data_IF_249886287269
#
_entry.id   IF_249886287269
#
_cell.length_a   1.000
_cell.length_b   1.000
_cell.length_c   1.000
_cell.angle_alpha   90.00
_cell.angle_beta   90.00
_cell.angle_gamma   90.00
#
_symmetry.space_group_name_H-M   'P 1'
#
loop_
_entity.id
_entity.type
_entity.pdbx_description
1 polymer ?
#
# COMPACT_ATOMS: atom_id res chain seq x y z
N UNK A 1 15.86 6.83 -62.93
CA UNK A 1 14.52 6.88 -62.65
C UNK A 1 13.86 7.56 -62.09
N UNK A 2 12.79 8.04 -62.23
CA UNK A 2 11.69 9.18 -61.63
C UNK A 2 10.25 7.96 -61.67
N UNK A 3 9.47 8.90 -61.24
CA UNK A 3 8.99 9.74 -60.37
C UNK A 3 8.24 10.13 -59.38
N UNK A 4 8.46 11.46 -58.48
CA UNK A 4 7.11 12.13 -57.42
C UNK A 4 6.04 11.51 -57.56
N UNK A 5 5.30 12.16 -56.07
CA UNK A 5 4.54 13.33 -56.18
C UNK A 5 4.23 13.77 -54.52
N UNK A 6 4.35 15.53 -54.52
CA UNK A 6 4.03 15.84 -53.49
C UNK A 6 2.61 16.72 -53.00
N UNK A 7 2.44 16.82 -52.24
CA UNK A 7 0.69 17.40 -51.77
C UNK A 7 0.98 18.52 -50.91
N UNK A 8 0.62 19.59 -51.82
CA UNK A 8 0.30 20.78 -51.47
C UNK A 8 -0.39 21.29 -50.09
N UNK A 9 -0.28 22.22 -49.35
CA UNK A 9 -0.87 23.21 -48.37
C UNK A 9 -2.06 23.87 -49.36
N UNK A 10 -3.16 24.14 -48.67
CA UNK A 10 -4.22 25.02 -49.07
C UNK A 10 -4.55 25.40 -47.70
N UNK A 11 -5.02 26.93 -47.36
CA UNK A 11 -5.31 27.46 -45.82
C UNK A 11 -7.43 27.84 -46.52
N UNK A 12 -7.95 28.01 -45.42
CA UNK A 12 -9.45 27.74 -45.26
C UNK A 12 -9.18 29.66 -45.05
N UNK A 13 -10.29 30.44 -45.62
CA UNK A 13 -10.40 31.89 -44.88
C UNK A 13 -11.66 31.98 -44.55
N UNK A 14 -11.92 33.29 -43.67
CA UNK A 14 -12.19 33.50 -42.85
C UNK A 14 -13.70 34.16 -43.41
N UNK A 15 -14.80 33.85 -42.87
CA UNK A 15 -16.02 34.93 -43.26
C UNK A 15 -16.68 35.50 -41.66
N UNK A 16 -16.63 36.20 -41.53
CA UNK A 16 -17.19 37.52 -40.43
C UNK A 16 -18.84 37.02 -40.85
N UNK A 17 -19.67 37.14 -39.32
CA UNK A 17 -21.02 37.43 -39.17
C UNK A 17 -21.42 38.40 -37.95
N UNK A 18 -22.13 39.38 -37.98
CA UNK A 18 -21.80 40.22 -36.99
C UNK A 18 -22.93 39.72 -35.65
N UNK A 19 -22.20 40.38 -34.40
CA UNK A 19 -22.95 40.06 -33.02
C UNK A 19 -23.08 41.27 -32.35
N UNK A 20 -24.63 42.30 -32.37
CA UNK A 20 -24.34 43.35 -31.47
C UNK A 20 -24.24 42.88 -29.90
N UNK A 21 -23.74 43.87 -29.56
CA UNK A 21 -23.35 43.89 -27.96
C UNK A 21 -25.02 44.72 -27.34
N UNK A 22 -25.70 43.97 -26.36
CA UNK A 22 -26.65 44.80 -25.45
C UNK A 22 -26.31 44.18 -23.96
N UNK A 23 -25.52 44.64 -23.09
CA UNK A 23 -25.45 44.45 -21.93
C UNK A 23 -26.70 44.85 -21.08
N UNK A 24 -27.17 43.84 -20.44
CA UNK A 24 -27.79 43.62 -19.07
C UNK A 24 -27.56 42.55 -18.24
N UNK A 25 -27.65 42.67 -16.62
CA UNK A 25 -27.50 42.34 -15.61
C UNK A 25 -27.34 40.86 -15.16
N UNK A 26 -27.11 40.75 -14.09
CA UNK A 26 -26.52 39.52 -13.28
C UNK A 26 -27.97 39.43 -12.74
N UNK A 27 -28.43 38.56 -12.61
CA UNK A 27 -29.28 37.56 -11.67
C UNK A 27 -29.19 36.00 -11.10
N UNK A 28 -28.19 36.03 -10.52
CA UNK A 28 -28.47 34.12 -10.43
C UNK A 28 -29.90 33.21 -9.80
N UNK A 29 -29.95 32.44 -10.55
CA UNK A 29 -30.94 31.40 -9.76
C UNK A 29 -30.46 30.68 -8.73
N UNK A 30 -31.16 30.26 -7.21
CA UNK A 30 -30.57 29.61 -6.75
C UNK A 30 -30.91 27.76 -7.13
N UNK A 31 -29.65 27.45 -7.08
CA UNK A 31 -30.35 26.05 -7.23
C UNK A 31 -30.05 25.46 -5.81
N UNK A 32 -31.41 24.74 -5.33
CA UNK A 32 -31.44 24.41 -4.05
C UNK A 32 -30.93 22.78 -3.93
N UNK A 33 -29.55 22.60 -4.09
CA UNK A 33 -28.93 21.33 -4.27
C UNK A 33 -29.87 20.25 -3.04
N UNK A 34 -30.33 19.49 -3.34
CA UNK A 34 -30.96 18.42 -2.45
C UNK A 34 -30.02 17.52 -2.21
N UNK A 35 -29.70 17.75 -0.61
CA UNK A 35 -28.74 16.87 0.02
C UNK A 35 -29.64 15.23 0.18
N UNK A 36 -28.88 14.62 -0.57
CA UNK A 36 -28.89 13.21 -0.63
C UNK A 36 -28.90 12.87 1.08
N UNK A 37 -29.00 12.44 1.66
CA UNK A 37 -28.45 11.59 2.96
C UNK A 37 -27.70 10.80 2.43
N UNK A 38 -26.49 10.57 1.99
CA UNK A 38 -25.45 9.68 2.02
C UNK A 38 -24.99 9.71 3.17
N UNK A 39 -25.16 8.75 4.01
CA UNK A 39 -25.18 7.94 5.11
C UNK A 39 -23.29 7.54 5.29
N UNK A 40 -23.15 8.42 6.50
CA UNK A 40 -21.69 7.96 6.85
C UNK A 40 -21.22 6.38 7.17
N UNK A 41 -20.91 6.19 5.49
CA UNK A 41 -20.96 4.36 5.72
C UNK A 41 -19.19 4.60 5.13
N UNK A 42 -18.20 5.55 5.66
CA UNK A 42 -17.14 5.41 5.12
C UNK A 42 -15.92 5.75 6.21
N UNK A 43 -15.77 4.88 7.41
CA UNK A 43 -15.18 4.43 8.16
C UNK A 43 -14.21 3.52 8.72
N UNK A 44 -14.76 1.78 7.94
CA UNK A 44 -14.37 0.87 8.11
C UNK A 44 -14.20 -0.09 6.27
N UNK A 45 -13.41 0.05 5.67
CA UNK A 45 -13.40 -1.05 4.56
C UNK A 45 -13.58 -2.51 4.51
N UNK A 46 -13.29 -2.82 5.83
CA UNK A 46 -13.26 -4.35 5.98
C UNK A 46 -14.99 -4.61 7.00
N UNK A 47 -16.41 -5.28 6.85
CA UNK A 47 -17.02 -5.65 7.73
C UNK A 47 -16.59 -7.03 8.34
N UNK A 48 -17.21 -7.42 9.97
CA UNK A 48 -17.08 -8.20 10.47
C UNK A 48 -16.81 -9.78 9.74
N UNK A 49 -17.74 -10.45 8.51
CA UNK A 49 -17.99 -11.41 7.75
C UNK A 49 -16.19 -11.54 7.14
N UNK A 50 -15.77 -10.15 6.47
CA UNK A 50 -14.92 -10.09 5.43
C UNK A 50 -13.76 -10.30 6.86
N UNK A 51 -13.43 -9.50 8.02
CA UNK A 51 -12.45 -9.85 8.02
C UNK A 51 -11.97 -11.40 9.21
N UNK A 52 -13.32 -11.80 9.08
CA UNK A 52 -13.36 -13.67 9.79
C UNK A 52 -12.58 -14.41 8.46
N UNK A 53 -12.94 -14.49 7.20
CA UNK A 53 -11.99 -14.95 6.45
C UNK A 53 -10.39 -14.67 5.90
N UNK A 54 -9.97 -14.22 6.90
CA UNK A 54 -8.62 -13.87 6.06
C UNK A 54 -8.02 -14.85 6.59
N UNK A 55 -6.77 -15.56 6.30
CA UNK A 55 -5.98 -16.86 6.73
C UNK A 55 -5.45 -16.48 7.90
N UNK A 56 -5.09 -17.44 8.56
CA UNK A 56 -4.13 -17.89 9.50
C UNK A 56 -2.47 -17.70 8.88
N UNK A 57 -1.58 -17.55 9.64
CA UNK A 57 -0.34 -17.97 9.16
C UNK A 57 -0.11 -19.00 8.80
N UNK A 58 -0.10 -20.54 9.25
CA UNK A 58 -0.34 -21.94 9.01
C UNK A 58 -1.36 -21.99 7.59
N UNK A 59 -2.37 -21.23 7.45
CA UNK A 59 -3.48 -21.50 6.53
C UNK A 59 -2.69 -20.93 4.83
N UNK A 60 -2.34 -19.93 5.23
CA UNK A 60 -1.88 -18.91 4.23
C UNK A 60 -0.37 -19.56 3.76
N UNK A 61 0.37 -19.74 4.74
CA UNK A 61 1.51 -20.53 4.22
C UNK A 61 1.58 -21.53 3.41
N UNK A 62 0.12 -22.58 3.98
CA UNK A 62 0.10 -23.91 2.98
C UNK A 62 -0.31 -23.81 1.60
N UNK A 63 -0.70 -22.35 1.36
CA UNK A 63 -0.98 -21.19 -0.09
C UNK A 63 0.29 -21.04 -1.03
N UNK A 64 1.92 -21.19 -0.16
CA UNK A 64 2.50 -20.09 -0.15
C UNK A 64 3.41 -21.56 -1.82
N UNK A 65 3.39 -21.02 -3.04
CA UNK A 65 3.92 -21.73 -4.20
C UNK A 65 5.74 -20.62 -4.46
N UNK A 66 5.59 -19.62 -3.99
CA UNK A 66 6.91 -18.96 -4.18
C UNK A 66 7.51 -18.35 -3.42
N UNK A 67 8.65 -18.90 -3.02
CA UNK A 67 9.92 -17.78 -2.29
C UNK A 67 9.40 -18.43 -0.66
N UNK A 68 8.99 -19.79 -0.74
CA UNK A 68 8.48 -20.59 0.13
C UNK A 68 9.51 -20.46 1.40
N UNK A 69 11.19 -20.71 0.95
CA UNK A 69 12.04 -20.70 1.73
C UNK A 69 12.67 -19.40 2.60
N UNK A 70 12.26 -18.03 2.06
CA UNK A 70 12.44 -16.84 2.65
C UNK A 70 11.03 -16.94 3.65
N UNK A 71 10.19 -16.99 2.97
CA UNK A 71 9.25 -16.84 4.17
C UNK A 71 9.33 -17.48 5.30
N UNK A 72 9.69 -18.63 5.08
CA UNK A 72 10.58 -19.71 6.65
C UNK A 72 11.36 -19.08 7.29
N UNK A 73 12.41 -18.71 6.32
CA UNK A 73 13.75 -17.84 7.07
C UNK A 73 13.26 -16.65 8.01
N UNK A 74 12.50 -15.88 7.13
CA UNK A 74 12.31 -14.62 7.64
C UNK A 74 11.43 -14.52 9.11
N UNK A 75 10.54 -15.87 8.99
CA UNK A 75 9.33 -16.65 10.30
C UNK A 75 10.36 -17.29 11.39
N UNK A 76 11.89 -17.39 10.98
CA UNK A 76 12.42 -18.18 12.07
C UNK A 76 13.45 -17.01 12.48
N UNK A 77 13.88 -15.83 11.69
CA UNK A 77 14.89 -14.80 11.95
C UNK A 77 14.33 -13.71 11.67
N UNK A 78 13.47 -13.04 12.42
CA UNK A 78 12.37 -11.92 11.82
C UNK A 78 13.40 -10.29 12.19
N UNK A 79 14.56 -10.22 12.45
CA UNK A 79 15.02 -9.42 12.03
C UNK A 79 14.40 -8.11 13.38
N UNK A 80 14.21 -8.25 14.58
CA UNK A 80 13.23 -7.57 15.45
C UNK A 80 13.91 -8.72 16.63
N UNK A 81 13.69 -8.08 18.32
CA UNK A 81 13.98 -8.25 19.34
C UNK A 81 12.84 -8.05 20.09
N UNK A 82 13.09 -8.11 21.63
CA UNK A 82 11.91 -8.12 22.65
C UNK A 82 12.08 -6.55 23.24
N UNK A 83 13.25 -5.93 23.07
CA UNK A 83 13.34 -4.86 22.93
C UNK A 83 12.29 -3.54 22.28
N UNK A 84 12.55 -4.08 20.83
CA UNK A 84 11.58 -3.45 19.91
C UNK A 84 10.16 -3.73 19.74
N UNK A 85 10.15 -5.08 20.81
CA UNK A 85 8.74 -4.69 20.96
C UNK A 85 8.16 -4.45 22.36
N UNK A 86 8.49 -3.92 22.82
CA UNK A 86 8.18 -3.37 24.42
C UNK A 86 7.49 -1.86 24.54
N UNK A 87 7.92 -1.25 23.40
CA UNK A 87 6.78 0.26 23.29
C UNK A 87 5.45 -0.26 22.84
N UNK A 88 5.43 -1.64 22.06
CA UNK A 88 4.05 -2.39 21.46
C UNK A 88 3.18 -2.70 22.43
N UNK A 89 3.38 -3.22 23.78
CA UNK A 89 3.04 -3.95 25.05
C UNK A 89 1.80 -2.06 25.59
N UNK A 90 2.35 -1.32 25.37
CA UNK A 90 1.23 -0.08 25.80
C UNK A 90 -0.14 0.29 24.91
N UNK A 91 0.22 -0.82 23.77
CA UNK A 91 -0.79 -0.45 22.87
C UNK A 91 -1.75 -1.87 23.12
N UNK A 92 -3.48 -1.41 22.72
CA UNK A 92 -4.30 -2.20 23.70
C UNK A 92 -4.20 -3.17 21.93
N UNK A 93 -4.79 -4.44 22.47
CA UNK A 93 -4.52 -5.61 21.23
C UNK A 93 -5.29 -5.11 19.74
N UNK A 94 -4.55 -5.76 18.55
CA UNK A 94 -4.92 -5.01 17.78
C UNK A 94 -5.50 -6.69 16.78
N UNK A 95 -5.85 -6.34 15.93
CA UNK A 95 -5.83 -7.27 14.50
C UNK A 95 -5.84 -6.29 13.54
N UNK A 96 -4.22 -7.24 12.98
CA UNK A 96 -3.59 -6.97 11.72
C UNK A 96 -4.20 -7.14 10.82
N UNK A 97 -4.54 -6.47 9.82
CA UNK A 97 -4.70 -7.20 8.50
C UNK A 97 -3.92 -7.05 7.02
N UNK A 98 -3.16 -8.15 6.80
CA UNK A 98 -2.05 -8.09 6.18
C UNK A 98 -2.63 -8.29 4.49
N UNK A 99 -2.51 -8.08 3.75
CA UNK A 99 -2.71 -8.18 2.18
C UNK A 99 -1.76 -7.92 1.24
N UNK A 100 -1.20 -9.42 1.05
CA UNK A 100 -0.18 -10.17 0.37
C UNK A 100 0.09 -11.15 -0.59
N UNK A 101 1.10 -11.04 -1.59
CA UNK A 101 1.16 -11.93 -2.46
C UNK A 101 2.79 -12.63 -2.44
N UNK A 102 2.99 -14.06 -2.61
CA UNK A 102 4.14 -14.75 -2.30
C UNK A 102 5.22 -14.56 -3.51
N UNK A 103 5.44 -14.03 -4.49
CA UNK A 103 5.84 -13.48 -5.33
C UNK A 103 6.43 -12.08 -5.10
N UNK A 104 5.83 -11.32 -4.26
CA UNK A 104 6.20 -10.05 -3.88
C UNK A 104 7.56 -9.83 -3.23
N UNK A 105 8.22 -9.37 -3.67
CA UNK A 105 9.66 -8.75 -2.64
C UNK A 105 9.22 -8.54 -1.17
N UNK A 106 8.54 -7.16 -1.30
CA UNK A 106 8.24 -6.77 -0.31
C UNK A 106 7.33 -7.39 0.75
N UNK A 107 6.62 -8.50 0.19
CA UNK A 107 5.85 -9.21 0.87
C UNK A 107 6.72 -10.14 1.80
N UNK A 108 7.21 -11.48 0.91
CA UNK A 108 8.02 -12.15 1.58
C UNK A 108 9.28 -12.20 2.66
N UNK A 109 9.49 -10.71 2.38
CA UNK A 109 11.00 -10.43 3.35
C UNK A 109 9.89 -9.37 4.74
N UNK A 110 9.02 -9.53 4.96
CA UNK A 110 7.99 -8.48 5.60
C UNK A 110 6.83 -9.09 6.42
N UNK A 111 5.92 -9.89 5.72
CA UNK A 111 5.03 -10.45 5.88
C UNK A 111 5.16 -11.30 7.68
N UNK A 112 6.50 -12.56 7.35
CA UNK A 112 6.51 -13.25 8.46
C UNK A 112 6.84 -12.37 9.46
N UNK A 113 7.90 -11.45 9.79
CA UNK A 113 8.12 -10.54 10.76
C UNK A 113 6.91 -10.31 11.78
N UNK A 114 6.29 -9.03 10.94
CA UNK A 114 4.42 -8.97 11.29
C UNK A 114 3.59 -10.35 11.89
N UNK A 115 3.92 -11.56 11.56
CA UNK A 115 2.92 -12.82 11.95
C UNK A 115 3.93 -12.82 13.33
N UNK A 116 5.00 -13.01 13.74
CA UNK A 116 5.94 -12.97 14.77
C UNK A 116 5.41 -11.91 15.65
N UNK A 117 5.56 -10.87 15.20
CA UNK A 117 4.75 -9.30 15.88
C UNK A 117 3.68 -9.67 16.84
N UNK A 118 3.19 -10.36 16.01
CA UNK A 118 1.34 -10.14 16.23
C UNK A 118 1.33 -11.80 17.63
N UNK A 119 2.01 -12.90 17.49
CA UNK A 119 2.23 -13.55 17.83
C UNK A 119 2.55 -13.74 19.49
N UNK A 120 3.89 -12.54 19.45
CA UNK A 120 4.28 -12.48 21.06
C UNK A 120 3.84 -11.23 21.63
N UNK A 121 2.58 -10.52 21.13
CA UNK A 121 2.14 -9.56 21.56
C UNK A 121 0.84 -10.12 22.45
N UNK A 122 0.20 -10.17 23.49
CA UNK A 122 -0.59 -10.58 24.14
C UNK A 122 -2.36 -9.79 23.43
N UNK A 123 -2.97 -10.78 23.09
CA UNK A 123 -4.52 -10.51 22.33
C UNK A 123 -3.90 -10.07 20.51
N UNK A 124 -2.87 -9.85 20.65
CA UNK A 124 -2.70 -9.61 19.43
C UNK A 124 -3.39 -10.79 18.17
N UNK A 125 -3.61 -10.56 17.02
CA UNK A 125 -4.37 -11.60 15.42
C UNK A 125 -3.49 -11.24 14.44
N UNK A 126 -2.89 -11.87 13.42
CA UNK A 126 -2.64 -11.43 12.30
C UNK A 126 -3.94 -12.00 11.41
N UNK A 127 -4.31 -11.60 10.35
CA UNK A 127 -5.03 -12.34 8.90
C UNK A 127 -4.93 -12.03 8.11
N UNK A 128 -4.53 -12.52 6.92
CA UNK A 128 -3.81 -12.46 6.00
C UNK A 128 -4.95 -12.96 4.45
N UNK A 129 -4.75 -11.86 3.39
CA UNK A 129 -5.50 -11.91 2.32
C UNK A 129 -4.57 -11.46 1.21
N UNK A 130 -4.70 -12.78 0.48
CA UNK A 130 -4.08 -12.78 -0.72
C UNK A 130 -4.81 -11.72 -1.50
N UNK A 131 -3.69 -10.51 -2.06
CA UNK A 131 -4.07 -9.74 -3.19
C UNK A 131 -5.15 -9.70 -4.22
N UNK A 132 -4.89 -10.84 -5.12
CA UNK A 132 -5.49 -10.73 -6.40
C UNK A 132 -6.87 -11.62 -6.34
N UNK A 133 -6.95 -12.46 -5.09
CA UNK A 133 -8.54 -12.18 -4.69
C UNK A 133 -9.27 -11.90 -3.46
N UNK A 134 -8.56 -10.76 -3.42
CA UNK A 134 -9.60 -9.83 -2.50
C UNK A 134 -9.54 -8.40 -3.37
N UNK A 135 -9.58 -7.90 -4.56
CA UNK A 135 -9.38 -6.86 -5.18
C UNK A 135 -10.40 -5.58 -4.58
N UNK A 136 -11.38 -5.64 -4.09
CA UNK A 136 -12.15 -4.78 -3.37
C UNK A 136 -11.41 -4.45 -2.19
N UNK A 137 -11.47 -5.26 -2.01
CA UNK A 137 -10.19 -5.16 -0.26
C UNK A 137 -8.79 -4.16 -0.43
N UNK A 138 -8.18 -4.55 -1.57
CA UNK A 138 -7.55 -3.52 -1.97
C UNK A 138 -7.62 -2.54 -2.22
N UNK A 139 -8.49 -2.34 -2.82
CA UNK A 139 -8.85 -1.10 -3.07
C UNK A 139 -9.24 0.16 -2.25
N UNK A 140 -9.62 -0.35 -0.88
CA UNK A 140 -9.68 0.55 0.62
C UNK A 140 -7.99 1.06 0.99
N UNK A 141 -7.25 0.68 0.25
CA UNK A 141 -5.61 0.71 0.88
C UNK A 141 -4.55 1.23 -0.69
N UNK A 142 -5.31 1.69 -1.39
CA UNK A 142 -4.81 2.35 -2.00
C UNK A 142 -3.09 3.74 -1.93
N UNK A 143 -2.23 2.60 -2.03
CA UNK A 143 -0.80 3.79 -2.25
C UNK A 143 -0.83 5.46 -2.44
N UNK A 144 -0.94 6.55 -1.98
CA UNK A 144 -1.30 7.80 -2.74
C UNK A 144 -2.31 7.87 -3.37
N UNK A 145 -3.38 7.13 -2.89
CA UNK A 145 -4.94 7.15 -3.77
C UNK A 145 -4.52 6.41 -5.21
N UNK A 146 -3.90 5.74 -5.17
CA UNK A 146 -3.60 5.38 -6.94
C UNK A 146 -3.04 3.64 -7.11
N UNK A 147 -2.52 3.54 -6.25
CA UNK A 147 -1.26 1.88 -6.34
C UNK A 147 -1.50 1.57 -5.48
N UNK A 148 -2.07 -0.39 -6.19
CA UNK A 148 -2.47 -1.28 -5.28
C UNK A 148 -0.99 -1.76 -4.88
N UNK A 149 -0.34 -1.43 -4.35
CA UNK A 149 0.90 -1.73 -3.46
C UNK A 149 0.86 -2.97 -1.90
N UNK A 150 1.45 -4.06 -2.12
CA UNK A 150 1.51 -5.11 -1.54
C UNK A 150 3.17 -4.59 -0.71
N UNK A 151 3.29 -5.42 0.62
CA UNK A 151 1.83 -5.97 1.48
C UNK A 151 1.16 -4.31 1.81
N UNK A 152 0.24 -4.95 2.25
CA UNK A 152 -0.48 -3.97 3.27
C UNK A 152 -0.48 -4.49 4.79
N UNK A 153 -0.49 -3.45 5.77
CA UNK A 153 -0.98 -3.94 7.27
C UNK A 153 -1.46 -3.04 7.79
N UNK A 154 -3.04 -2.99 7.99
CA UNK A 154 -3.92 -2.54 8.14
C UNK A 154 -3.90 -2.56 10.03
N UNK A 155 -4.28 -1.79 10.80
CA UNK A 155 -4.19 -1.93 12.20
C UNK A 155 -5.73 -1.78 12.92
N UNK A 156 -6.62 -2.96 13.29
CA UNK A 156 -7.91 -2.91 13.59
C UNK A 156 -8.04 -2.81 14.98
N UNK A 157 -9.02 -1.86 16.13
CA UNK A 157 -9.01 -2.18 17.63
C UNK A 157 -10.29 -3.57 17.64
N UNK A 158 -10.55 -3.54 18.79
CA UNK A 158 -11.23 -4.73 19.43
C UNK A 158 -13.04 -4.62 18.57
N UNK A 159 -13.53 -3.31 18.56
CA UNK A 159 -14.53 -3.10 17.77
C UNK A 159 -14.63 -2.63 16.40
N UNK A 160 -13.17 -3.00 15.40
CA UNK A 160 -13.46 -3.24 14.34
C UNK A 160 -13.13 -2.17 13.63
N UNK A 161 -12.78 -1.16 14.61
CA UNK A 161 -12.42 0.51 13.51
C UNK A 161 -10.88 0.20 12.94
N UNK A 162 -10.94 0.72 11.89
CA UNK A 162 -9.61 0.80 11.52
C UNK A 162 -8.37 1.96 12.43
N UNK A 163 -7.43 1.76 12.64
CA UNK A 163 -6.64 2.82 13.27
C UNK A 163 -5.94 2.98 12.42
N UNK A 164 -4.73 2.18 12.12
CA UNK A 164 -3.72 3.31 10.88
C UNK A 164 -3.76 2.30 9.51
N UNK A 165 -2.88 2.43 8.91
CA UNK A 165 -2.29 1.64 7.81
C UNK A 165 -1.20 1.63 7.18
N UNK A 166 -0.56 1.03 6.91
CA UNK A 166 1.14 1.34 6.14
C UNK A 166 1.05 0.40 4.59
N UNK A 167 1.55 0.45 3.55
CA UNK A 167 1.64 -0.18 2.51
C UNK A 167 2.89 0.14 1.36
N UNK A 168 2.97 -0.88 0.57
CA UNK A 168 4.45 -0.88 0.23
C UNK A 168 6.04 -1.40 0.71
N UNK A 169 6.48 -0.41 0.66
CA UNK A 169 8.25 -0.84 1.27
C UNK A 169 8.46 0.92 2.32
N UNK A 170 9.90 0.45 2.86
CA UNK A 170 10.30 1.59 3.02
C UNK A 170 10.72 2.75 2.56
N UNK A 171 10.35 3.84 3.23
CA UNK A 171 11.18 4.88 2.27
C UNK A 171 12.64 5.08 1.65
N UNK A 172 13.23 3.96 2.72
CA UNK A 172 14.73 3.48 2.42
C UNK A 172 14.77 2.74 0.83
N UNK A 173 13.96 1.86 1.26
CA UNK A 173 13.62 0.50 0.17
C UNK A 173 13.31 1.33 -1.48
N UNK A 174 12.52 2.11 -1.21
CA UNK A 174 12.02 3.47 -1.88
C UNK A 174 12.81 3.98 -2.85
N UNK A 175 13.68 4.73 -2.16
CA UNK A 175 14.52 5.05 -2.48
C UNK A 175 15.44 4.69 -3.63
N UNK A 176 16.23 3.43 -2.87
CA UNK A 176 17.09 2.78 -3.34
C UNK A 176 16.53 1.80 -4.73
N UNK A 177 15.13 1.43 -4.96
CA UNK A 177 14.71 1.33 -6.13
C UNK A 177 14.18 2.24 -7.16
N UNK A 178 13.90 3.11 -6.63
CA UNK A 178 13.70 4.39 -7.81
C UNK A 178 15.08 4.55 -8.22
N UNK A 179 16.12 4.78 -7.57
CA UNK A 179 17.64 4.97 -8.27
C UNK A 179 17.93 4.18 -9.03
N UNK A 180 17.92 2.59 -8.90
CA UNK A 180 17.91 1.48 -9.54
C UNK A 180 17.39 1.73 -10.74
N UNK A 181 16.27 2.24 -10.86
CA UNK A 181 15.11 2.59 -11.65
C UNK A 181 15.98 3.47 -12.77
N UNK A 182 15.99 4.18 -12.14
CA UNK A 182 16.64 5.99 -12.98
C UNK A 182 15.05 6.49 -13.87
N UNK A 183 14.30 6.59 -13.52
CA UNK A 183 13.29 7.06 -13.93
C UNK A 183 12.26 5.75 -14.88
N UNK A 184 12.56 4.69 -15.24
CA UNK A 184 11.86 3.38 -15.87
C UNK A 184 11.39 2.68 -14.85
N UNK A 185 9.87 2.26 -15.20
CA UNK A 185 8.89 0.90 -14.76
C UNK A 185 9.43 -0.43 -14.59
N UNK A 186 9.36 -1.03 -13.86
CA UNK A 186 9.51 -2.43 -13.43
C UNK A 186 9.40 -3.24 -15.34
N UNK A 187 8.03 -3.12 -16.05
CA UNK A 187 7.91 -3.39 -17.19
C UNK A 187 8.58 -2.99 -18.15
N UNK A 188 9.43 -2.17 -17.90
CA UNK A 188 10.21 -1.12 -19.13
C UNK A 188 11.79 -1.79 -19.39
N UNK A 189 11.85 -2.92 -18.27
CA UNK A 189 12.94 -3.92 -18.03
C UNK A 189 12.96 -4.77 -19.24
N UNK A 190 14.49 -5.38 -19.23
CA UNK A 190 14.74 -6.47 -20.11
C UNK A 190 14.80 -7.74 -18.84
N UNK A 191 13.95 -8.79 -19.32
CA UNK A 191 14.36 -9.88 -18.07
C UNK A 191 15.87 -9.93 -17.53
N UNK A 192 16.56 -9.99 -18.41
CA UNK A 192 17.81 -10.09 -17.36
C UNK A 192 18.39 -8.71 -16.23
N UNK A 193 17.70 -7.58 -16.86
CA UNK A 193 17.92 -6.48 -16.04
C UNK A 193 16.73 -6.48 -14.32
N UNK A 194 15.52 -6.90 -14.70
CA UNK A 194 14.52 -7.42 -13.90
C UNK A 194 15.58 -8.49 -12.90
N UNK A 195 15.83 -9.47 -13.21
CA UNK A 195 16.44 -10.62 -12.36
C UNK A 195 18.00 -9.87 -12.09
N UNK A 196 18.56 -8.87 -12.43
CA UNK A 196 19.41 -8.25 -11.72
C UNK A 196 18.67 -7.17 -10.37
N UNK A 197 17.68 -6.89 -10.46
CA UNK A 197 17.01 -5.52 -9.74
C UNK A 197 16.54 -6.27 -8.78
N UNK A 198 15.95 -7.90 -8.94
CA UNK A 198 15.11 -8.72 -7.67
C UNK A 198 16.45 -9.38 -7.05
N UNK A 199 17.94 -10.05 -7.34
CA UNK A 199 18.63 -9.45 -6.47
C UNK A 199 19.43 -8.62 -6.06
N UNK A 200 19.38 -7.27 -6.20
CA UNK A 200 19.83 -6.23 -5.24
C UNK A 200 18.63 -6.11 -4.41
N UNK A 201 17.33 -6.24 -4.55
CA UNK A 201 16.44 -5.91 -3.53
C UNK A 201 16.60 -7.51 -2.23
N UNK A 202 16.86 -8.27 -2.97
CA UNK A 202 16.84 -9.76 -2.01
C UNK A 202 18.13 -9.18 -1.22
N UNK A 203 19.06 -8.44 -1.48
CA UNK A 203 20.41 -8.13 -0.87
C UNK A 203 20.17 -6.71 0.23
N UNK A 204 19.39 -6.18 -0.31
CA UNK A 204 18.68 -4.55 0.49
C UNK A 204 18.16 -5.35 1.58
N UNK A 205 16.96 -6.14 1.06
CA UNK A 205 16.28 -6.90 2.42
C UNK A 205 16.95 -7.63 3.25
N UNK A 206 17.49 -8.44 2.92
CA UNK A 206 18.81 -9.14 4.25
C UNK A 206 19.47 -8.00 4.90
N UNK A 207 19.87 -6.95 4.20
CA UNK A 207 21.09 -5.85 4.97
C UNK A 207 20.26 -4.73 5.79
N UNK A 208 19.21 -4.19 5.41
CA UNK A 208 18.35 -3.48 6.10
C UNK A 208 17.22 -2.62 5.56
N UNK A 209 16.58 -3.07 4.84
CA UNK A 209 15.40 -2.81 4.21
C UNK A 209 14.41 -3.47 4.97
N UNK A 210 14.47 -4.91 5.54
CA UNK A 210 13.51 -5.29 6.40
C UNK A 210 13.34 -4.56 7.80
N UNK A 211 14.37 -4.43 8.56
CA UNK A 211 14.65 -3.47 9.50
C UNK A 211 14.40 -1.93 9.68
N UNK A 212 14.56 -1.27 8.50
CA UNK A 212 13.81 -0.03 8.17
C UNK A 212 12.49 0.18 7.59
N UNK A 213 11.69 -0.93 7.08
CA UNK A 213 10.28 -1.27 7.06
C UNK A 213 10.09 -1.67 8.65
N UNK A 214 10.23 -2.62 9.13
CA UNK A 214 10.05 -2.82 10.68
C UNK A 214 9.61 -1.18 11.65
N UNK A 215 10.87 -0.48 11.31
CA UNK A 215 11.17 0.68 12.09
C UNK A 215 10.33 1.85 11.48
N UNK A 216 9.70 1.76 10.69
CA UNK A 216 8.61 3.16 9.70
C UNK A 216 6.93 2.70 10.28
N UNK A 217 6.90 1.21 10.01
CA UNK A 217 5.43 0.76 10.77
C UNK A 217 5.50 0.89 12.31
N UNK A 218 6.23 0.36 13.12
CA UNK A 218 6.74 0.82 14.62
C UNK A 218 6.72 2.51 14.73
N UNK A 219 7.21 3.01 14.15
CA UNK A 219 6.78 4.79 14.14
C UNK A 219 5.25 5.20 13.55
N UNK A 220 4.91 4.54 12.97
CA UNK A 220 3.55 4.75 13.00
C UNK A 220 2.70 4.71 13.90
N UNK A 221 2.80 3.19 14.72
CA UNK A 221 2.02 2.93 15.36
C UNK A 221 2.06 3.71 16.96
N UNK A 222 4.14 4.08 17.22
CA UNK A 222 4.02 5.14 18.34
C UNK A 222 3.31 6.16 18.31
N UNK A 223 3.22 6.89 17.14
CA UNK A 223 2.84 8.40 16.47
C UNK A 223 1.28 7.92 16.78
N UNK A 224 0.28 7.55 16.24
CA UNK A 224 -0.81 6.70 16.55
C UNK A 224 -1.07 6.57 17.87
N UNK A 225 -0.90 5.95 18.24
CA UNK A 225 -0.73 5.70 20.07
C UNK A 225 -0.13 6.61 20.84
N UNK A 226 0.54 7.64 20.70
CA UNK A 226 1.37 8.75 21.31
C UNK A 226 1.96 7.85 22.40
N UNK A 227 3.20 7.08 21.89
CA UNK A 227 3.79 6.32 22.69
C UNK A 227 5.03 7.47 22.63
N UNK A 228 5.33 7.70 23.60
CA UNK A 228 6.89 7.90 24.54
C UNK A 228 7.97 7.37 23.66
N UNK A 229 8.81 7.54 23.94
CA UNK A 229 10.02 7.39 23.60
C UNK A 229 10.61 5.92 24.44
N UNK A 230 10.10 5.92 25.32
CA UNK A 230 9.99 4.72 26.51
C UNK A 230 9.17 3.75 26.14
N UNK A 231 7.80 4.17 25.68
CA UNK A 231 6.52 3.07 25.75
C UNK A 231 5.95 4.01 27.09
N UNK A 232 6.27 4.34 28.06
CA UNK A 232 4.96 5.04 28.72
C UNK A 232 4.42 6.20 28.05
N UNK A 233 2.82 6.10 27.93
CA UNK A 233 2.08 7.14 27.42
C UNK A 233 2.21 8.44 27.98
N UNK A 234 2.28 9.70 27.35
CA UNK A 234 1.73 10.78 28.00
C UNK A 234 0.68 11.37 28.83
#
# INVERSE_FOLDING_TARGET
MWPFHSRRFLASRSTAAERRIIMSPLTSPSVQTRRSAGGCSAMNPIDATLLNRGLSWREYRATVEKNADVFDRVYDDPGFDDADLAPLHAVPPLTVVAIGEDWCPDVYHTLPAWVRVAERLPGWELKIFPRDQHPQLMDAFLYRGRARRVPVYAFYDRRRYLQTWWSGRSAEAQRAVDGWLAGRTFDQLEPAERAALGKRLDAGYRERFRRANFDEILALLKAFFHLGPDGAGA
#
